data_IF_152294711275
#
_entry.id   IF_152294711275
#
_cell.length_a   1.000
_cell.length_b   1.000
_cell.length_c   1.000
_cell.angle_alpha   90.00
_cell.angle_beta   90.00
_cell.angle_gamma   90.00
#
_symmetry.space_group_name_H-M   'P 1'
#
loop_
_entity.id
_entity.type
_entity.pdbx_description
1 polymer ?
#
# COMPACT_ATOMS: atom_id res chain seq x y z
N UNK A 1 12.75 3.67 6.54
CA UNK A 1 11.48 3.46 5.84
C UNK A 1 12.38 1.43 5.78
N UNK A 2 13.40 1.43 5.80
CA UNK A 2 13.33 -0.50 6.06
C UNK A 2 12.72 -1.08 4.87
N UNK A 3 12.91 -0.54 3.73
CA UNK A 3 12.98 -1.43 2.30
C UNK A 3 14.28 -1.88 1.86
N UNK A 4 14.56 -3.39 1.54
CA UNK A 4 15.61 -3.35 1.19
C UNK A 4 15.85 -3.17 -0.34
N UNK A 5 15.02 -3.01 -1.07
CA UNK A 5 15.07 -2.59 -2.35
C UNK A 5 13.75 -1.53 -2.60
N UNK A 6 14.22 -0.55 -3.83
CA UNK A 6 13.34 -0.14 -3.81
C UNK A 6 13.21 0.62 -5.68
N UNK A 7 12.45 0.14 -6.17
CA UNK A 7 12.37 0.42 -7.59
C UNK A 7 11.70 2.06 -8.10
N UNK A 8 11.92 2.78 -8.79
CA UNK A 8 11.83 3.93 -9.40
C UNK A 8 11.97 4.21 -11.00
N UNK A 9 10.76 3.42 -11.56
CA UNK A 9 10.95 3.54 -12.78
C UNK A 9 9.52 3.01 -13.69
N UNK A 10 9.82 3.33 -15.25
CA UNK A 10 8.64 2.74 -16.26
C UNK A 10 7.53 1.61 -15.24
N UNK A 11 6.55 1.74 -14.98
CA UNK A 11 5.40 0.89 -14.09
C UNK A 11 5.54 -0.65 -14.69
N UNK A 12 5.43 -0.39 -15.61
CA UNK A 12 4.99 -1.93 -16.59
C UNK A 12 6.57 -2.74 -17.02
N UNK A 13 7.25 -2.12 -15.70
CA UNK A 13 9.00 -3.23 -15.58
C UNK A 13 8.77 -3.40 -14.31
N UNK A 14 8.29 -3.02 -12.77
CA UNK A 14 7.76 -3.59 -11.73
C UNK A 14 8.29 -5.10 -11.48
N UNK A 15 7.13 -6.17 -12.43
CA UNK A 15 7.60 -7.56 -11.83
C UNK A 15 8.72 -8.30 -12.42
N UNK A 16 9.54 -7.58 -13.64
CA UNK A 16 10.40 -7.91 -13.47
C UNK A 16 11.86 -7.88 -12.60
N UNK A 17 12.18 -6.40 -12.49
CA UNK A 17 13.28 -6.13 -10.82
C UNK A 17 12.76 -6.64 -10.42
N UNK A 18 11.65 -7.05 -10.12
CA UNK A 18 10.85 -7.75 -8.47
C UNK A 18 11.86 -9.33 -8.67
N UNK A 19 11.45 -10.30 -10.26
CA UNK A 19 11.20 -11.57 -10.43
C UNK A 19 13.32 -11.55 -10.48
N UNK A 20 14.01 -10.59 -10.70
CA UNK A 20 15.40 -10.47 -10.84
C UNK A 20 16.12 -10.35 -9.33
N UNK A 21 15.48 -9.27 -8.18
CA UNK A 21 16.26 -9.25 -6.58
C UNK A 21 15.88 -10.30 -5.96
N UNK A 22 14.58 -11.42 -6.59
CA UNK A 22 14.11 -12.42 -5.84
C UNK A 22 14.24 -13.93 -6.20
N UNK A 23 15.16 -13.67 -7.48
CA UNK A 23 15.44 -15.03 -8.26
C UNK A 23 13.81 -16.04 -8.33
N UNK A 24 13.00 -15.06 -8.55
CA UNK A 24 11.74 -16.02 -9.24
C UNK A 24 10.33 -15.35 -8.63
N UNK A 25 10.11 -14.16 -8.21
CA UNK A 25 9.63 -13.35 -7.60
C UNK A 25 8.93 -13.79 -5.95
N UNK A 26 8.03 -12.88 -5.25
CA UNK A 26 7.49 -12.78 -4.24
C UNK A 26 6.15 -13.21 -3.53
N UNK A 27 6.27 -13.96 -2.14
CA UNK A 27 5.70 -14.84 -2.32
C UNK A 27 4.00 -13.96 -1.66
N UNK A 28 4.14 -12.63 -1.85
CA UNK A 28 2.91 -11.96 -1.55
C UNK A 28 3.22 -10.54 -1.99
N UNK A 29 2.00 -9.76 -2.84
CA UNK A 29 2.34 -8.31 -2.95
C UNK A 29 1.25 -7.97 -2.07
N UNK A 30 1.34 -6.53 -2.11
CA UNK A 30 0.20 -5.96 -1.31
C UNK A 30 0.21 -4.60 -1.76
N UNK A 31 -1.10 -4.10 -2.92
CA UNK A 31 -1.07 -3.08 -3.68
C UNK A 31 -2.26 -1.78 -3.07
N UNK A 32 -1.46 -0.75 -2.49
CA UNK A 32 -1.76 0.26 -1.62
C UNK A 32 -2.86 1.58 -3.13
N UNK A 33 -1.94 1.40 -4.07
CA UNK A 33 -2.22 2.21 -5.19
C UNK A 33 -3.76 2.29 -5.77
N UNK A 34 -4.32 2.94 -6.39
CA UNK A 34 -5.77 2.82 -7.19
C UNK A 34 -5.50 2.27 -8.66
N UNK A 35 -4.55 2.01 -8.89
CA UNK A 35 -4.13 1.53 -10.34
C UNK A 35 -3.86 0.53 -10.89
N UNK A 36 -4.61 0.03 -11.92
CA UNK A 36 -5.32 -1.16 -12.87
C UNK A 36 -4.01 -1.61 -12.99
N UNK A 37 -2.71 -0.90 -13.49
CA UNK A 37 -1.32 -1.53 -13.72
C UNK A 37 -0.39 -1.78 -12.41
N UNK A 38 -1.04 -1.46 -11.23
CA UNK A 38 -0.15 -1.71 -10.32
C UNK A 38 -0.66 -3.10 -9.91
N UNK A 39 -2.11 -3.26 -9.94
CA UNK A 39 -2.44 -4.89 -9.51
C UNK A 39 -1.94 -6.05 -10.52
N UNK A 40 -1.73 -5.61 -12.04
CA UNK A 40 -1.36 -6.55 -13.08
C UNK A 40 0.19 -6.70 -12.55
N UNK A 41 0.48 -5.83 -12.38
CA UNK A 41 2.31 -6.12 -12.20
C UNK A 41 2.20 -6.72 -10.60
N UNK A 42 1.49 -6.46 -9.60
CA UNK A 42 1.75 -7.34 -8.98
C UNK A 42 1.12 -8.54 -8.77
N UNK A 43 0.70 -8.95 -9.43
CA UNK A 43 0.33 -10.60 -10.11
C UNK A 43 1.35 -11.17 -10.60
N UNK A 44 1.95 -10.34 -11.47
CA UNK A 44 3.34 -11.12 -12.61
C UNK A 44 4.23 -11.17 -11.64
N UNK A 45 4.31 -10.26 -10.33
CA UNK A 45 5.53 -10.32 -9.61
C UNK A 45 5.70 -11.77 -8.55
N UNK A 46 4.65 -11.98 -8.21
CA UNK A 46 3.96 -13.59 -7.75
C UNK A 46 4.59 -14.86 -8.02
N UNK A 47 5.31 -15.76 -7.06
CA UNK A 47 6.08 -17.03 -7.62
C UNK A 47 4.99 -17.85 -7.10
N UNK A 48 4.68 -19.10 -7.01
CA UNK A 48 3.99 -20.18 -7.13
C UNK A 48 3.80 -20.04 -5.79
N UNK A 49 2.38 -20.28 -5.44
CA UNK A 49 1.39 -20.46 -3.98
C UNK A 49 1.51 -19.01 -3.69
N UNK A 50 1.78 -17.84 -4.72
CA UNK A 50 1.90 -16.67 -3.90
C UNK A 50 0.37 -16.05 -3.85
N UNK A 51 0.33 -14.77 -3.10
CA UNK A 51 -0.84 -14.17 -2.45
C UNK A 51 -1.09 -12.64 -3.30
N UNK A 52 -2.08 -12.28 -3.50
CA UNK A 52 -2.10 -10.73 -3.70
C UNK A 52 -3.17 -10.30 -2.39
N UNK A 53 -2.64 -9.23 -1.96
CA UNK A 53 -3.42 -8.46 -1.24
C UNK A 53 -4.04 -7.26 -1.45
N UNK A 54 -4.98 -7.31 -2.15
CA UNK A 54 -5.87 -5.67 -2.38
C UNK A 54 -6.30 -4.51 -1.76
N UNK A 55 -5.76 -3.40 -1.32
CA UNK A 55 -6.04 -2.45 -0.49
C UNK A 55 -6.30 -0.87 -1.40
N UNK A 56 -5.57 -0.76 -2.68
CA UNK A 56 -6.26 0.30 -3.25
C UNK A 56 -7.09 0.37 -4.13
N UNK A 57 -8.67 1.40 -3.29
CA UNK A 57 -9.61 1.03 -4.15
C UNK A 57 -9.71 2.12 -5.70
N UNK A 58 -9.92 1.03 -6.55
CA UNK A 58 -10.09 1.52 -7.66
C UNK A 58 -11.83 1.63 -8.14
N UNK A 59 -12.02 2.13 -9.22
CA UNK A 59 -13.32 2.57 -10.09
C UNK A 59 -13.53 1.62 -11.79
N UNK A 60 -12.09 1.35 -11.75
CA UNK A 60 -12.06 0.56 -13.02
C UNK A 60 -11.66 -1.22 -12.65
N UNK A 61 -12.51 -1.40 -13.97
CA UNK A 61 -12.31 -3.36 -13.74
C UNK A 61 -10.57 -3.88 -13.70
N UNK A 62 -10.29 -4.70 -12.54
CA UNK A 62 -9.31 -5.38 -13.21
C UNK A 62 -9.49 -6.78 -13.63
N UNK A 63 -8.79 -6.84 -14.95
CA UNK A 63 -8.43 -8.49 -15.50
C UNK A 63 -7.89 -9.34 -14.73
N UNK A 64 -7.73 -10.69 -14.43
CA UNK A 64 -7.36 -11.39 -13.84
C UNK A 64 -6.98 -13.03 -14.77
N UNK A 65 -5.61 -13.28 -15.21
CA UNK A 65 -5.55 -14.54 -16.14
C UNK A 65 -5.82 -15.79 -15.33
N UNK A 66 -6.74 -16.45 -15.23
CA UNK A 66 -7.11 -17.30 -14.82
C UNK A 66 -6.34 -18.92 -15.01
N UNK A 67 -5.51 -18.99 -16.04
CA UNK A 67 -5.08 -20.08 -16.59
C UNK A 67 -3.72 -19.72 -15.28
N UNK A 68 -3.22 -18.51 -15.23
CA UNK A 68 -1.72 -18.23 -14.45
C UNK A 68 -2.17 -18.01 -13.42
N UNK A 69 -3.16 -17.85 -12.86
CA UNK A 69 -4.08 -18.29 -11.21
C UNK A 69 -3.92 -19.45 -10.98
N UNK A 70 -4.39 -20.70 -11.63
CA UNK A 70 -4.30 -22.07 -11.63
C UNK A 70 -2.91 -23.15 -11.52
N UNK A 71 -2.08 -22.31 -12.53
CA UNK A 71 -0.87 -23.22 -12.72
C UNK A 71 0.45 -22.42 -11.47
N UNK A 72 -0.08 -21.18 -11.32
CA UNK A 72 0.65 -20.67 -10.03
C UNK A 72 -0.11 -20.64 -8.64
N UNK A 73 -1.49 -21.30 -8.56
CA UNK A 73 -1.64 -21.52 -7.36
C UNK A 73 -2.40 -20.61 -6.25
N UNK A 74 -2.73 -18.97 -7.00
CA UNK A 74 -2.45 -17.75 -6.46
C UNK A 74 -3.43 -17.62 -5.50
N UNK A 75 -3.40 -17.04 -4.75
CA UNK A 75 -4.80 -16.72 -3.83
C UNK A 75 -4.67 -15.21 -3.97
N UNK A 76 -5.82 -14.73 -4.40
CA UNK A 76 -6.37 -13.08 -4.36
C UNK A 76 -7.34 -12.83 -3.12
N UNK A 77 -6.80 -11.79 -2.73
CA UNK A 77 -7.47 -11.61 -1.26
C UNK A 77 -7.96 -10.05 -1.34
N UNK A 78 -9.17 -9.72 -1.01
CA UNK A 78 -9.41 -8.23 -0.17
C UNK A 78 -9.07 -8.20 0.85
N UNK A 79 -8.70 -6.57 1.47
CA UNK A 79 -8.30 -6.10 2.66
C UNK A 79 -8.94 -4.63 2.66
N UNK A 80 -9.69 -4.82 4.09
CA UNK A 80 -10.45 -3.43 4.36
C UNK A 80 -10.43 -3.33 5.41
N UNK A 81 -9.84 -2.29 5.64
CA UNK A 81 -9.01 -1.89 7.46
C UNK A 81 -8.87 -3.09 8.15
N UNK A 82 -9.71 -3.39 9.75
CA UNK A 82 -10.02 -4.46 10.24
C UNK A 82 -10.94 -4.16 11.69
N UNK A 83 -11.17 -5.16 12.25
CA UNK A 83 -11.91 -5.42 13.87
C UNK A 83 -11.33 -4.31 14.51
N UNK A 84 -11.81 -4.37 15.93
CA UNK A 84 -11.47 -3.85 16.71
C UNK A 84 -10.23 -4.59 17.60
N UNK A 85 -10.01 -5.19 17.36
CA UNK A 85 -8.91 -6.20 17.90
C UNK A 85 -7.81 -6.07 17.04
N UNK A 86 -8.13 -6.30 15.94
CA UNK A 86 -7.08 -6.17 14.58
C UNK A 86 -6.14 -5.07 15.21
N UNK A 87 -7.06 -3.18 15.18
CA UNK A 87 -6.69 -2.33 15.63
C UNK A 87 -6.16 -2.49 17.01
N UNK A 88 -6.08 -3.17 18.13
CA UNK A 88 -5.01 -3.04 19.17
C UNK A 88 -4.34 -4.05 19.11
N UNK A 89 -4.11 -4.69 18.09
CA UNK A 89 -2.88 -5.46 17.83
C UNK A 89 -1.94 -4.83 17.26
N UNK A 90 -2.18 -4.39 16.13
CA UNK A 90 -1.49 -3.08 15.19
C UNK A 90 -1.01 -2.22 16.11
N UNK A 91 -1.54 -1.42 17.09
CA UNK A 91 -1.19 -0.61 17.82
C UNK A 91 0.02 -0.81 19.09
N UNK A 92 -0.19 -2.23 19.38
CA UNK A 92 0.56 -2.99 20.35
C UNK A 92 2.06 -3.30 19.65
N UNK A 93 1.92 -3.67 18.28
CA UNK A 93 2.91 -3.99 17.56
C UNK A 93 3.46 -2.88 17.32
N UNK A 94 2.89 -1.66 16.38
CA UNK A 94 3.42 -0.42 16.97
C UNK A 94 4.57 -0.08 18.14
N UNK A 95 3.89 -0.04 19.05
CA UNK A 95 4.51 0.38 20.34
C UNK A 95 5.92 -0.83 20.57
N UNK A 96 5.09 -2.19 20.00
CA UNK A 96 6.52 -3.07 20.56
C UNK A 96 7.63 -2.82 19.84
N UNK A 97 7.99 -2.48 18.49
CA UNK A 97 8.57 -2.81 17.38
C UNK A 97 8.94 -0.87 16.84
N UNK A 98 8.59 0.22 17.76
CA UNK A 98 9.07 1.60 17.42
C UNK A 98 8.46 1.96 16.30
N UNK A 99 7.57 1.25 15.91
CA UNK A 99 7.13 2.08 14.54
C UNK A 99 6.40 3.45 14.66
N UNK A 100 7.53 3.98 13.37
CA UNK A 100 6.77 5.73 13.41
C UNK A 100 5.99 5.97 12.42
N UNK A 101 4.46 6.62 12.68
CA UNK A 101 4.58 7.21 10.89
C UNK A 101 4.84 8.26 11.02
N UNK A 102 5.41 9.15 9.96
CA UNK A 102 5.60 10.53 8.93
C UNK A 102 4.28 10.81 9.41
N UNK A 103 4.34 12.15 10.24
CA UNK A 103 3.18 12.88 10.08
C UNK A 103 3.70 14.31 10.16
N UNK A 104 2.83 15.09 9.96
CA UNK A 104 2.68 16.71 10.15
C UNK A 104 1.83 16.98 10.55
N UNK A 105 1.56 17.89 11.23
CA UNK A 105 0.54 19.04 12.39
C UNK A 105 -0.07 20.18 11.54
N UNK A 106 -1.61 20.46 11.42
CA UNK A 106 -1.81 21.40 10.82
C UNK A 106 -3.27 21.76 11.77
N UNK A 107 -3.34 23.06 11.48
CA UNK A 107 -4.98 23.09 12.12
C UNK A 107 -6.05 23.05 11.20
N UNK A 108 -6.85 23.28 11.96
CA UNK A 108 -8.33 22.94 11.06
C UNK A 108 -8.57 23.94 10.18
N UNK A 109 -8.37 25.66 10.11
CA UNK A 109 -8.16 26.56 9.12
C UNK A 109 -7.50 26.47 8.18
N UNK A 110 -6.94 25.52 8.50
CA UNK A 110 -5.69 25.24 6.99
C UNK A 110 -6.02 24.10 6.61
N UNK A 111 -6.97 23.31 6.20
CA UNK A 111 -7.80 22.06 6.14
C UNK A 111 -7.83 21.94 4.75
N UNK A 112 -8.40 23.17 3.72
CA UNK A 112 -8.05 23.30 2.69
C UNK A 112 -7.16 23.99 1.76
N UNK A 113 -6.31 23.77 1.83
CA UNK A 113 -4.17 24.40 1.80
C UNK A 113 -4.12 22.54 1.71
N UNK A 114 -4.10 21.87 2.66
CA UNK A 114 -3.62 20.50 2.96
C UNK A 114 -4.59 19.49 1.95
N UNK A 115 -5.97 19.62 1.23
CA UNK A 115 -6.60 19.17 0.27
C UNK A 115 -5.93 19.41 -0.96
N UNK A 116 -5.34 20.82 -1.24
CA UNK A 116 -4.80 21.32 -2.21
C UNK A 116 -3.87 20.14 -2.74
N UNK A 117 -2.80 20.57 -1.40
CA UNK A 117 -1.73 19.51 -1.37
C UNK A 117 -1.28 18.05 -1.60
N UNK A 118 -3.02 17.38 -1.14
CA UNK A 118 -3.14 16.02 -0.75
C UNK A 118 -2.97 15.93 -2.41
N UNK A 119 -4.05 16.18 -3.40
CA UNK A 119 -4.37 16.44 -4.67
C UNK A 119 -3.50 16.29 -5.44
N UNK A 120 -2.36 17.15 -5.21
CA UNK A 120 -0.99 17.48 -6.33
C UNK A 120 0.06 16.81 -5.92
N UNK A 121 -0.26 15.71 -5.13
CA UNK A 121 0.62 14.66 -4.42
C UNK A 121 1.90 15.70 -3.88
N UNK A 122 1.71 16.71 -3.26
CA UNK A 122 3.30 17.22 -2.37
C UNK A 122 3.65 16.67 -1.13
N UNK A 123 1.92 16.05 -0.37
CA UNK A 123 2.18 15.65 0.66
C UNK A 123 2.90 13.80 0.74
N UNK A 124 4.11 14.13 1.91
CA UNK A 124 4.94 12.75 2.09
C UNK A 124 4.19 12.30 3.59
N UNK A 125 3.25 11.45 3.36
CA UNK A 125 3.09 10.58 5.03
C UNK A 125 1.26 10.92 5.17
N UNK A 126 1.16 12.00 6.62
CA UNK A 126 0.11 12.03 6.68
C UNK A 126 0.35 12.83 7.45
N UNK A 127 -1.03 14.07 7.19
CA UNK A 127 -1.77 15.63 7.23
C UNK A 127 -2.49 15.09 8.80
N UNK A 128 -2.09 15.29 9.94
CA UNK A 128 -3.07 15.42 11.26
C UNK A 128 -3.24 16.67 12.20
N UNK A 129 -4.62 16.78 12.58
CA UNK A 129 -5.18 18.33 12.55
C UNK A 129 -5.19 17.86 14.19
N UNK A 130 -4.57 19.05 14.27
CA UNK A 130 -3.98 18.95 15.94
C UNK A 130 -5.40 20.12 16.56
N UNK A 131 -6.18 19.44 17.74
CA UNK A 131 -7.09 20.11 18.02
C UNK A 131 -7.12 20.53 19.45
N UNK A 132 -5.75 20.52 19.76
CA UNK A 132 -5.19 20.67 21.26
C UNK A 132 -4.67 21.94 21.54
N UNK A 133 -4.54 22.86 20.03
CA UNK A 133 -3.82 23.94 19.92
C UNK A 133 -5.17 24.96 20.21
N UNK A 134 -6.62 24.54 20.19
CA UNK A 134 -7.89 25.74 20.15
C UNK A 134 -8.51 25.41 21.58
N UNK A 135 -7.65 24.62 22.77
CA UNK A 135 -8.35 24.58 23.90
C UNK A 135 -7.54 25.42 24.72
N UNK A 136 -8.23 27.07 24.83
CA UNK A 136 -8.08 27.95 25.64
C UNK A 136 -9.36 28.74 25.65
#
# INVERSE_FOLDING_TARGET
MGADEVYDGPGDQHSDFVKEKTNGGVQATIVTVPLVSAYEQALQSLKQGGRLVMIGVTTKKISIAVNECIAKQIQIVGSLVGTRADLQEALDMARKHNIECKVQTCQLEQINEVFDDMKHCRLIGRMVIDFTANSE
#
